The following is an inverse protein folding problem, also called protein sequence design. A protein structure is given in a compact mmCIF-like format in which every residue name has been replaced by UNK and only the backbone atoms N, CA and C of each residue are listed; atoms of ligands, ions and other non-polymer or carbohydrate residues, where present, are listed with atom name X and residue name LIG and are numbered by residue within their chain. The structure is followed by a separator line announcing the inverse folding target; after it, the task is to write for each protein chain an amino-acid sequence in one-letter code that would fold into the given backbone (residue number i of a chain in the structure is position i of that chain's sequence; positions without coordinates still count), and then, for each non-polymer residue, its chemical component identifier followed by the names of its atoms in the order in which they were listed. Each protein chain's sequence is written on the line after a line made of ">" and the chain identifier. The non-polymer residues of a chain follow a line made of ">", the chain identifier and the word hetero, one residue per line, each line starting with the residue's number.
data_IF_753704929186
#
_entry.id   IF_753704929186
#
_cell.length_a   1.000
_cell.length_b   1.000
_cell.length_c   1.000
_cell.angle_alpha   90.00
_cell.angle_beta   90.00
_cell.angle_gamma   90.00
#
_symmetry.space_group_name_H-M   'P 1'
#
loop_
_entity.id
_entity.type
_entity.pdbx_description
1 polymer ?
#
# COMPACT_ATOMS: atom_id res chain seq x y z
N UNK A 1 -4.00 -67.38 11.43
CA UNK A 1 -3.50 -66.50 12.50
C UNK A 1 -3.12 -65.51 11.71
N UNK A 2 -3.94 -65.01 10.21
CA UNK A 2 -3.59 -63.66 9.63
C UNK A 2 -4.50 -62.87 9.22
N UNK A 3 -4.61 -61.90 10.57
CA UNK A 3 -5.64 -60.72 9.99
C UNK A 3 -5.41 -59.35 10.50
N UNK A 4 -4.17 -59.43 11.37
CA UNK A 4 -3.65 -57.86 12.32
C UNK A 4 -2.64 -57.93 11.88
N UNK A 5 -2.25 -57.65 10.62
CA UNK A 5 -0.72 -57.08 10.19
C UNK A 5 -1.22 -55.81 8.97
N UNK A 6 -2.06 -56.04 8.53
CA UNK A 6 -2.92 -54.86 7.17
C UNK A 6 -3.05 -53.05 7.72
N UNK A 7 -3.42 -52.91 9.00
CA UNK A 7 -3.92 -51.89 9.84
C UNK A 7 -3.02 -50.73 10.08
N UNK A 8 -1.68 -51.18 9.87
CA UNK A 8 -0.64 -49.99 10.50
C UNK A 8 0.51 -49.32 9.42
N UNK A 9 0.21 -49.87 8.50
CA UNK A 9 1.05 -49.48 6.83
C UNK A 9 0.14 -47.91 6.60
N UNK A 10 -1.20 -48.33 6.58
CA UNK A 10 -2.27 -46.65 6.13
C UNK A 10 -2.34 -45.39 7.16
N UNK A 11 -1.90 -45.82 8.57
CA UNK A 11 -1.69 -44.45 8.90
C UNK A 11 -1.09 -43.44 9.18
N UNK A 12 0.23 -44.16 8.64
CA UNK A 12 1.59 -43.64 8.72
C UNK A 12 2.18 -43.09 7.08
N UNK A 13 1.04 -43.33 6.21
CA UNK A 13 1.08 -42.79 4.70
C UNK A 13 0.39 -41.48 4.80
N UNK A 14 -0.75 -41.66 5.77
CA UNK A 14 -1.63 -40.22 5.81
C UNK A 14 -0.62 -39.38 6.72
N UNK A 15 -0.47 -39.62 7.17
CA UNK A 15 -0.03 -38.59 8.24
C UNK A 15 1.47 -37.70 7.43
N UNK A 16 2.21 -38.78 6.28
CA UNK A 16 3.11 -38.11 5.93
C UNK A 16 2.59 -37.25 4.99
N UNK A 17 1.72 -37.49 4.07
CA UNK A 17 0.67 -36.59 3.12
C UNK A 17 0.35 -35.56 3.93
N UNK A 18 -0.16 -35.21 4.97
CA UNK A 18 -0.89 -33.98 6.19
C UNK A 18 0.56 -33.29 6.32
N UNK A 19 1.84 -33.73 6.66
CA UNK A 19 2.76 -32.96 7.06
C UNK A 19 3.50 -32.30 5.89
N UNK A 20 3.31 -32.77 4.77
CA UNK A 20 4.01 -32.47 3.40
C UNK A 20 3.55 -31.47 2.90
N UNK A 21 1.91 -31.72 2.53
CA UNK A 21 0.64 -30.38 2.43
C UNK A 21 0.94 -29.28 3.37
N UNK A 22 0.70 -29.52 4.52
CA UNK A 22 1.41 -28.68 5.61
C UNK A 22 2.38 -27.71 5.46
N UNK A 23 3.24 -28.45 5.28
CA UNK A 23 5.06 -28.03 4.84
C UNK A 23 4.76 -26.98 3.64
N UNK A 24 4.03 -27.44 2.53
CA UNK A 24 4.03 -26.95 0.96
C UNK A 24 2.85 -25.32 1.22
N UNK A 25 1.85 -25.48 1.90
CA UNK A 25 0.72 -24.18 2.23
C UNK A 25 1.94 -23.52 3.40
N UNK A 26 2.59 -23.71 4.57
CA UNK A 26 3.64 -23.06 5.24
C UNK A 26 4.69 -22.27 4.31
N UNK A 27 4.89 -22.89 3.61
CA UNK A 27 6.53 -22.72 2.54
C UNK A 27 6.00 -21.88 1.61
N UNK A 28 4.43 -21.83 1.08
CA UNK A 28 4.23 -20.82 0.26
C UNK A 28 3.50 -19.93 0.64
N UNK A 29 3.67 -19.74 1.91
CA UNK A 29 2.84 -18.77 2.78
C UNK A 29 4.06 -17.82 3.22
N UNK A 30 5.40 -18.42 3.41
CA UNK A 30 6.52 -18.02 3.92
C UNK A 30 7.13 -16.98 2.81
N UNK A 31 6.81 -17.26 1.45
CA UNK A 31 7.65 -16.73 0.39
C UNK A 31 6.38 -16.12 -0.26
N UNK A 32 5.33 -15.40 -0.24
CA UNK A 32 4.33 -14.91 -0.73
C UNK A 32 5.10 -13.12 -0.58
N UNK A 33 5.94 -12.82 -1.65
CA UNK A 33 6.00 -11.30 -2.25
C UNK A 33 4.98 -10.75 -2.52
N UNK A 34 4.44 -9.84 -1.53
CA UNK A 34 3.27 -9.01 -2.05
C UNK A 34 3.51 -7.64 -2.63
N UNK A 35 3.31 -7.90 -4.55
CA UNK A 35 3.56 -7.00 -5.15
C UNK A 35 2.19 -5.92 -5.49
N UNK A 36 2.84 -4.84 -5.15
CA UNK A 36 1.58 -3.62 -5.14
C UNK A 36 1.72 -3.19 -6.97
N UNK A 37 0.67 -3.03 -7.33
CA UNK A 37 0.53 -2.54 -8.00
C UNK A 37 0.15 -0.26 -8.10
N UNK A 38 1.29 -0.23 -8.31
CA UNK A 38 1.37 1.47 -8.23
C UNK A 38 0.93 1.73 -9.67
N UNK A 39 -0.63 2.82 -9.22
CA UNK A 39 -1.37 3.95 -10.42
C UNK A 39 -1.16 5.06 -10.47
N UNK A 40 -0.68 5.78 -10.95
CA UNK A 40 -0.35 7.30 -10.69
C UNK A 40 -0.85 8.39 -12.00
N UNK A 41 -1.13 9.46 -11.84
CA UNK A 41 -0.97 10.78 -12.89
C UNK A 41 -0.37 11.72 -12.10
N UNK A 42 0.67 12.09 -13.43
CA UNK A 42 0.96 13.63 -12.94
C UNK A 42 1.02 14.73 -13.87
N UNK A 43 0.00 15.26 -13.77
CA UNK A 43 0.12 17.04 -14.33
C UNK A 43 0.62 17.57 -14.10
N UNK A 44 1.57 18.40 -15.03
CA UNK A 44 2.37 19.30 -15.28
C UNK A 44 2.06 20.51 -16.13
N UNK A 45 1.65 21.57 -15.60
CA UNK A 45 0.79 22.77 -16.28
C UNK A 45 1.70 24.05 -16.50
N UNK A 46 1.83 24.61 -17.63
CA UNK A 46 2.68 26.30 -17.22
C UNK A 46 1.69 26.88 -18.12
N UNK A 47 1.13 27.52 -17.20
CA UNK A 47 0.10 29.23 -17.06
C UNK A 47 1.10 30.19 -17.41
N UNK A 48 0.46 30.83 -18.84
CA UNK A 48 1.57 31.79 -19.43
C UNK A 48 0.84 33.13 -19.90
N UNK A 49 1.48 34.41 -19.60
CA UNK A 49 0.40 35.56 -19.99
C UNK A 49 -1.03 35.56 -18.60
N UNK A 50 -0.41 35.41 -17.27
CA UNK A 50 -1.18 35.28 -16.20
C UNK A 50 -1.87 36.47 -15.77
N UNK A 51 -2.71 36.73 -15.04
CA UNK A 51 -3.12 38.39 -14.87
C UNK A 51 -2.16 38.39 -13.56
N UNK A 52 -1.59 39.79 -13.46
CA UNK A 52 -0.29 40.31 -12.80
C UNK A 52 -0.98 40.31 -11.43
N UNK A 53 -2.21 40.66 -10.97
CA UNK A 53 -3.06 40.44 -9.68
C UNK A 53 -2.93 39.48 -9.12
N UNK A 54 -3.78 38.71 -9.96
CA UNK A 54 -4.23 37.00 -8.94
C UNK A 54 -3.05 36.13 -9.07
N UNK A 55 -1.32 36.44 -9.96
CA UNK A 55 -0.38 35.27 -9.63
C UNK A 55 0.23 36.15 -8.31
N UNK A 56 0.45 37.52 -8.10
CA UNK A 56 0.94 37.59 -6.48
C UNK A 56 0.20 37.76 -5.59
N UNK A 57 -0.68 37.59 -5.70
CA UNK A 57 -1.99 37.65 -4.44
C UNK A 57 -1.35 36.10 -3.88
N UNK A 58 -0.64 36.26 -2.91
CA UNK A 58 -0.24 34.61 -1.97
C UNK A 58 -1.51 34.19 -1.42
N UNK A 59 -2.66 34.94 -0.60
CA UNK A 59 -3.81 34.17 -0.30
C UNK A 59 -4.88 33.95 -1.03
N UNK A 60 -5.02 34.67 -1.82
CA UNK A 60 -6.13 34.03 -2.83
C UNK A 60 -5.48 32.93 -3.76
N UNK A 61 -4.24 32.87 -4.35
CA UNK A 61 -3.21 32.20 -4.91
C UNK A 61 -3.68 30.80 -4.11
N UNK A 62 -3.32 30.43 -2.86
CA UNK A 62 -3.47 29.42 -1.86
C UNK A 62 -5.27 28.66 -1.72
N UNK A 63 -6.19 29.86 -1.40
CA UNK A 63 -7.70 29.25 -1.36
C UNK A 63 -7.58 28.93 -2.53
N UNK A 64 -7.27 29.15 -3.99
CA UNK A 64 -7.94 28.56 -5.11
C UNK A 64 -6.99 27.40 -5.49
N UNK A 65 -5.48 27.34 -5.01
CA UNK A 65 -5.02 25.62 -5.35
C UNK A 65 -5.64 25.09 -4.50
N UNK A 66 -5.57 25.20 -2.88
CA UNK A 66 -6.59 24.22 -2.20
C UNK A 66 -7.95 24.08 -2.30
N UNK A 67 -8.82 24.76 -2.92
CA UNK A 67 -10.07 24.49 -3.96
C UNK A 67 -10.13 23.35 -5.31
N UNK A 68 -9.07 23.91 -5.79
CA UNK A 68 -8.89 23.01 -7.05
C UNK A 68 -8.62 21.58 -6.53
N UNK A 69 -7.67 21.28 -5.39
CA UNK A 69 -7.53 20.05 -4.88
C UNK A 69 -8.75 19.51 -4.75
N UNK A 70 -9.36 20.05 -3.95
CA UNK A 70 -10.63 19.44 -2.87
C UNK A 70 -11.75 18.86 -4.07
N UNK A 71 -12.05 19.95 -5.28
CA UNK A 71 -12.73 19.72 -6.13
C UNK A 71 -12.24 18.71 -7.46
N UNK A 72 -11.21 18.38 -7.79
CA UNK A 72 -10.39 17.42 -8.11
C UNK A 72 -10.99 15.90 -7.95
N UNK A 73 -11.26 15.85 -6.10
CA UNK A 73 -11.22 14.86 -5.16
C UNK A 73 -10.33 14.21 -4.84
N UNK A 74 -9.25 15.19 -4.72
CA UNK A 74 -7.81 15.10 -4.07
C UNK A 74 -7.68 15.25 -2.57
N UNK A 75 -7.51 14.51 -1.48
CA UNK A 75 -7.60 14.87 0.12
C UNK A 75 -5.99 15.27 0.26
N UNK A 76 -6.08 16.64 1.11
CA UNK A 76 -5.48 17.67 1.66
C UNK A 76 -4.83 16.95 3.08
N UNK A 77 -3.67 17.13 3.32
CA UNK A 77 -3.17 16.49 4.34
C UNK A 77 -2.52 17.88 5.21
N UNK A 78 -2.11 19.10 4.11
CA UNK A 78 -1.03 19.49 4.68
C UNK A 78 -0.98 20.58 3.32
N UNK A 79 -0.51 21.56 3.83
CA UNK A 79 -0.21 23.04 2.90
C UNK A 79 1.26 23.81 3.34
N UNK A 80 2.02 24.39 2.44
CA UNK A 80 3.16 25.04 3.08
C UNK A 80 3.72 26.02 1.87
N UNK A 81 4.14 27.20 2.09
CA UNK A 81 4.28 28.33 1.49
C UNK A 81 5.50 28.89 1.45
N UNK A 82 5.76 29.66 0.56
CA UNK A 82 6.83 31.09 0.88
C UNK A 82 6.59 31.61 -0.24
N UNK A 83 6.80 33.45 -0.26
CA UNK A 83 7.05 34.19 -0.68
C UNK A 83 8.24 34.91 -1.22
N UNK A 84 8.92 35.25 -2.25
CA UNK A 84 9.65 35.54 -2.36
C UNK A 84 10.14 36.81 -2.84
N UNK A 85 11.13 37.80 -2.47
CA UNK A 85 10.91 39.32 -2.83
C UNK A 85 10.57 39.33 -4.34
N UNK A 86 9.57 40.56 -4.85
CA UNK A 86 9.21 40.40 -5.72
C UNK A 86 7.66 39.80 -6.26
N UNK A 87 6.92 39.17 -5.22
CA UNK A 87 5.78 38.63 -4.95
C UNK A 87 5.97 37.15 -5.23
N UNK A 88 6.81 36.55 -6.11
CA UNK A 88 6.60 35.07 -6.52
C UNK A 88 6.52 34.49 -5.37
N UNK A 89 5.54 33.42 -5.80
CA UNK A 89 5.08 32.29 -4.46
C UNK A 89 5.56 30.97 -4.95
N UNK A 90 6.26 29.88 -3.87
CA UNK A 90 6.59 28.86 -4.08
C UNK A 90 5.48 28.30 -3.08
N UNK A 91 4.62 26.82 -3.21
CA UNK A 91 3.91 26.17 -2.52
C UNK A 91 3.62 24.98 -2.93
N UNK A 92 3.67 24.17 -1.81
CA UNK A 92 3.50 22.62 -1.71
C UNK A 92 1.83 22.15 -0.85
N UNK A 93 1.60 21.16 -1.53
CA UNK A 93 0.03 20.80 -0.92
C UNK A 93 0.24 18.99 -0.80
N UNK A 94 0.66 19.07 0.44
CA UNK A 94 0.70 17.22 0.96
C UNK A 94 -0.55 16.56 0.54
N UNK A 95 -0.93 15.36 -0.09
CA UNK A 95 -1.94 15.03 -0.44
C UNK A 95 -1.94 13.60 0.40
N UNK A 96 -2.81 12.93 0.36
CA UNK A 96 -2.95 11.54 1.08
C UNK A 96 -2.67 10.34 0.24
N UNK A 97 -2.43 10.54 -1.21
CA UNK A 97 -1.72 10.30 -2.13
C UNK A 97 -0.71 11.23 -3.13
N UNK A 98 0.25 11.44 -2.57
CA UNK A 98 1.33 12.32 -3.60
C UNK A 98 0.97 13.60 -2.84
N UNK A 99 1.44 14.51 -4.00
CA UNK A 99 1.27 16.13 -3.91
C UNK A 99 0.64 16.93 -4.97
N UNK A 100 0.49 18.02 -4.65
CA UNK A 100 0.29 19.22 -5.68
C UNK A 100 1.48 20.53 -5.30
N UNK A 101 1.70 20.84 -6.40
CA UNK A 101 2.99 22.01 -6.15
C UNK A 101 2.63 23.52 -7.07
N UNK A 102 3.25 24.94 -6.61
CA UNK A 102 2.82 25.92 -8.06
C UNK A 102 3.90 26.81 -7.24
N UNK A 103 4.83 27.02 -8.25
CA UNK A 103 5.61 28.48 -8.86
C UNK A 103 5.22 29.74 -9.55
N UNK A 104 5.27 30.72 -8.55
CA UNK A 104 4.87 31.86 -9.76
C UNK A 104 6.37 32.76 -10.11
N UNK A 105 5.97 33.72 -11.24
CA UNK A 105 7.26 34.54 -11.68
C UNK A 105 6.07 35.93 -12.22
N UNK A 106 5.81 36.49 -11.12
CA UNK A 106 4.80 38.07 -11.25
C UNK A 106 5.31 38.98 -12.29
N UNK A 107 6.24 38.70 -12.37
CA UNK A 107 7.22 39.68 -13.69
C UNK A 107 7.40 39.46 -15.01
N UNK A 108 6.87 37.77 -15.32
CA UNK A 108 6.79 37.36 -16.32
C UNK A 108 5.54 36.77 -16.94
N UNK A 109 4.30 37.13 -16.08
CA UNK A 109 2.85 36.81 -15.92
C UNK A 109 2.92 35.25 -16.45
N UNK A 110 3.69 34.34 -15.30
CA UNK A 110 3.92 32.97 -15.40
C UNK A 110 3.63 32.23 -14.02
N UNK A 111 2.90 31.11 -14.55
CA UNK A 111 2.60 30.34 -13.54
C UNK A 111 2.74 28.57 -13.89
N UNK A 112 3.70 27.89 -12.64
CA UNK A 112 4.51 26.11 -13.17
C UNK A 112 3.35 26.04 -12.04
N UNK A 113 2.75 24.83 -12.56
CA UNK A 113 2.05 23.90 -11.83
C UNK A 113 2.14 22.48 -11.74
N UNK A 114 1.89 21.58 -11.18
CA UNK A 114 2.27 20.06 -10.52
C UNK A 114 1.52 19.71 -9.92
N UNK A 115 0.51 18.41 -10.69
CA UNK A 115 -0.38 17.68 -9.86
C UNK A 115 -0.06 16.21 -9.79
N UNK A 116 0.20 15.48 -8.92
CA UNK A 116 0.99 14.14 -8.93
C UNK A 116 -0.34 13.59 -7.83
N UNK A 117 -1.14 12.61 -8.45
CA UNK A 117 -2.25 11.74 -7.38
C UNK A 117 -2.04 10.18 -7.98
N UNK A 118 -2.48 9.22 -6.65
CA UNK A 118 -2.37 8.16 -7.12
C UNK A 118 -3.74 7.47 -7.21
N UNK A 119 -3.95 6.54 -8.05
CA UNK A 119 -5.40 6.56 -8.75
C UNK A 119 -6.46 6.55 -9.38
N UNK A 120 -7.74 6.51 -9.13
CA UNK A 120 -8.45 7.07 -10.60
C UNK A 120 -9.61 8.43 -10.14
N UNK A 121 -9.07 8.98 -8.84
CA UNK A 121 -10.24 9.54 -7.86
C UNK A 121 -10.22 11.18 -8.65
N UNK A 122 -9.07 11.71 -8.63
CA UNK A 122 -8.57 12.98 -9.15
C UNK A 122 -8.57 12.72 -10.45
N UNK A 123 -9.67 14.06 -10.65
CA UNK A 123 -9.79 14.65 -11.78
C UNK A 123 -8.87 15.72 -12.29
N UNK A 124 -8.14 15.80 -13.00
CA UNK A 124 -7.39 16.55 -13.30
C UNK A 124 -7.77 18.06 -14.04
N UNK A 125 -8.42 17.64 -15.10
CA UNK A 125 -9.08 18.78 -15.54
C UNK A 125 -9.72 19.77 -15.14
N UNK A 126 -10.52 19.12 -14.00
CA UNK A 126 -10.80 19.74 -13.55
C UNK A 126 -10.37 20.93 -12.10
N UNK A 127 -9.18 20.21 -11.81
CA UNK A 127 -8.10 21.32 -11.21
C UNK A 127 -7.39 22.41 -12.50
N UNK A 128 -7.24 21.75 -13.59
CA UNK A 128 -6.87 22.69 -14.20
C UNK A 128 -8.14 23.81 -14.87
N UNK A 129 -9.27 23.77 -14.69
CA UNK A 129 -10.00 24.53 -14.89
C UNK A 129 -10.46 25.78 -13.87
N UNK A 130 -9.98 25.09 -12.53
CA UNK A 130 -9.90 26.09 -11.11
C UNK A 130 -9.39 26.77 -11.56
N UNK A 131 -7.88 26.41 -12.29
CA UNK A 131 -6.67 27.35 -12.34
C UNK A 131 -6.76 28.55 -13.32
N UNK A 132 -7.55 27.51 -14.49
CA UNK A 132 -7.29 28.77 -15.94
C UNK A 132 -8.53 30.04 -15.23
N UNK A 133 -9.41 29.75 -14.35
CA UNK A 133 -10.71 30.81 -14.16
C UNK A 133 -9.79 31.58 -13.66
N UNK A 134 -9.04 31.41 -12.39
CA UNK A 134 -8.46 32.51 -11.85
C UNK A 134 -7.29 33.15 -12.18
N UNK A 135 -6.21 32.43 -12.85
CA UNK A 135 -5.38 33.08 -13.34
C UNK A 135 -5.48 33.82 -14.58
N UNK A 136 -6.17 33.48 -15.66
CA UNK A 136 -6.78 34.09 -17.09
C UNK A 136 -5.40 34.13 -17.62
N UNK A 137 -5.23 32.80 -17.69
CA UNK A 137 -3.67 32.58 -19.00
C UNK A 137 -4.15 33.21 -20.46
N UNK A 138 -3.08 33.37 -21.06
CA UNK A 138 -3.45 33.74 -22.23
C UNK A 138 -3.08 32.20 -22.87
N UNK A 139 -2.11 31.31 -22.90
CA UNK A 139 -1.78 29.85 -22.93
C UNK A 139 -1.85 29.62 -21.55
N UNK A 140 -2.04 27.72 -21.92
CA UNK A 140 -1.85 27.00 -20.77
C UNK A 140 -1.18 25.86 -21.91
N UNK A 141 -0.10 25.23 -21.49
CA UNK A 141 0.73 24.09 -21.20
C UNK A 141 0.65 22.99 -20.64
N UNK A 142 -0.33 22.06 -20.77
CA UNK A 142 -0.67 20.89 -19.61
C UNK A 142 -0.18 19.27 -20.92
N UNK A 143 0.54 18.73 -19.51
CA UNK A 143 0.66 17.34 -20.14
C UNK A 143 0.36 16.45 -18.91
N UNK A 144 -0.10 15.34 -19.05
CA UNK A 144 -0.05 14.62 -17.95
C UNK A 144 0.25 13.02 -18.09
N UNK A 145 1.44 13.01 -17.44
CA UNK A 145 2.19 11.37 -17.49
C UNK A 145 1.43 10.19 -16.47
N UNK A 146 1.46 9.14 -17.21
CA UNK A 146 0.93 7.85 -16.24
C UNK A 146 2.48 7.64 -15.48
N UNK A 147 2.16 7.51 -14.12
CA UNK A 147 3.79 6.96 -13.62
C UNK A 147 2.64 5.58 -12.64
N UNK A 148 2.37 4.58 -13.97
CA UNK A 148 2.33 3.67 -13.51
C UNK A 148 3.65 2.88 -13.44
N UNK A 149 3.85 1.67 -12.20
CA UNK A 149 5.31 0.89 -11.89
C UNK A 149 4.57 -0.03 -10.52
N UNK A 150 5.64 -1.19 -10.96
CA UNK A 150 5.07 -2.41 -9.88
C UNK A 150 5.79 -2.16 -8.66
N UNK A 151 5.21 -2.05 -7.83
CA UNK A 151 6.01 -1.74 -6.34
C UNK A 151 6.43 -3.05 -5.63
N UNK A 152 7.57 -3.67 -5.87
CA UNK A 152 8.26 -4.86 -5.04
C UNK A 152 8.32 -3.85 -3.45
N UNK A 153 7.52 -4.46 -2.33
CA UNK A 153 7.86 -4.31 -1.04
C UNK A 153 8.67 -5.02 -0.93
N UNK A 154 10.09 -4.90 -0.56
CA UNK A 154 11.26 -6.05 0.01
C UNK A 154 10.56 -6.37 1.29
N UNK A 155 10.37 -7.24 1.90
CA UNK A 155 10.08 -7.45 3.12
C UNK A 155 10.99 -7.09 3.93
N UNK A 156 10.91 -6.26 4.95
CA UNK A 156 12.04 -6.08 6.18
C UNK A 156 11.82 -7.47 6.62
N UNK A 157 12.77 -7.64 7.17
CA UNK A 157 13.39 -9.19 7.71
C UNK A 157 12.06 -9.11 9.12
N UNK A 158 10.98 -9.84 8.74
CA UNK A 158 10.05 -9.64 9.45
C UNK A 158 10.81 -10.64 10.92
N UNK A 159 10.03 -9.68 12.14
CA UNK A 159 10.10 -10.20 13.52
C UNK A 159 9.46 -11.44 13.43
N UNK A 160 8.52 -12.27 12.61
CA UNK A 160 8.09 -13.54 12.15
C UNK A 160 8.84 -14.22 13.14
N UNK A 161 10.51 -13.97 13.33
CA UNK A 161 10.80 -15.20 13.84
C UNK A 161 10.50 -15.99 15.05
N UNK A 162 9.76 -14.59 16.11
CA UNK A 162 9.14 -15.14 17.27
C UNK A 162 7.95 -15.71 17.32
N UNK A 163 7.14 -15.26 15.87
CA UNK A 163 5.77 -15.96 15.96
C UNK A 163 6.25 -17.41 15.19
N UNK A 164 6.67 -17.52 14.03
CA UNK A 164 7.22 -18.86 13.99
C UNK A 164 7.82 -20.14 15.11
N UNK A 165 8.68 -18.98 15.99
CA UNK A 165 9.03 -19.87 17.13
C UNK A 165 7.53 -20.99 17.83
N UNK A 166 6.64 -19.53 17.92
CA UNK A 166 5.50 -19.56 18.93
C UNK A 166 4.70 -20.49 18.55
N UNK A 167 4.35 -20.73 16.96
CA UNK A 167 3.78 -21.76 16.00
C UNK A 167 3.96 -23.42 16.03
N UNK A 168 5.61 -23.12 15.76
CA UNK A 168 6.02 -24.63 15.51
C UNK A 168 6.13 -25.00 16.91
N UNK A 169 6.29 -24.51 18.29
CA UNK A 169 6.28 -25.02 19.29
C UNK A 169 5.22 -25.11 20.25
N UNK A 170 3.87 -24.81 19.63
CA UNK A 170 2.47 -24.75 19.91
C UNK A 170 2.00 -26.64 18.73
N UNK A 171 2.61 -26.50 17.87
CA UNK A 171 2.13 -27.79 16.72
C UNK A 171 3.07 -28.64 17.12
N UNK A 172 4.23 -28.52 17.74
CA UNK A 172 5.33 -29.75 18.36
C UNK A 172 4.35 -30.01 19.69
N UNK A 173 3.67 -29.19 20.35
CA UNK A 173 3.21 -29.95 22.00
C UNK A 173 1.91 -30.59 21.48
N UNK A 174 1.44 -29.92 20.55
CA UNK A 174 0.28 -30.78 20.27
C UNK A 174 0.19 -32.24 19.55
N UNK A 175 1.23 -32.14 18.80
CA UNK A 175 1.73 -33.54 18.29
C UNK A 175 2.29 -34.59 19.37
N UNK A 176 3.20 -33.84 20.81
CA UNK A 176 3.59 -34.90 21.52
C UNK A 176 2.21 -35.24 22.41
N UNK A 177 1.36 -34.16 22.91
CA UNK A 177 0.15 -34.63 23.85
C UNK A 177 -0.91 -35.39 22.80
N UNK A 178 -0.56 -35.78 21.53
CA UNK A 178 -1.79 -36.47 20.82
C UNK A 178 -0.92 -38.34 20.89
N UNK A 179 0.64 -38.31 20.65
CA UNK A 179 0.98 -39.18 21.18
C UNK A 179 1.34 -39.81 22.64
N UNK A 180 1.17 -38.91 23.47
CA UNK A 180 1.09 -39.35 24.93
C UNK A 180 -0.27 -40.49 24.97
N UNK A 181 -1.27 -39.34 24.58
CA UNK A 181 -2.74 -39.47 24.94
C UNK A 181 -2.94 -41.02 24.28
N UNK A 182 -2.51 -41.26 22.83
CA UNK A 182 -2.50 -42.51 22.15
C UNK A 182 -2.00 -43.76 22.77
N UNK A 183 -1.06 -43.35 23.09
CA UNK A 183 0.37 -44.30 24.18
C UNK A 183 -0.74 -44.57 25.55
N UNK A 184 -1.01 -43.64 26.25
CA UNK A 184 -1.71 -43.80 27.49
C UNK A 184 -3.12 -45.15 27.45
N UNK A 185 -3.84 -44.74 26.32
CA UNK A 185 -4.80 -45.48 25.72
C UNK A 185 -4.71 -46.60 25.34
N UNK A 186 -3.45 -47.35 24.63
CA UNK A 186 -2.81 -48.39 24.20
C UNK A 186 -2.36 -49.21 25.55
N UNK A 187 -1.93 -48.56 26.79
CA UNK A 187 -1.64 -48.94 28.00
C UNK A 187 -2.73 -49.44 29.10
N UNK A 188 -3.83 -48.78 29.06
CA UNK A 188 -5.21 -48.76 29.77
C UNK A 188 -5.80 -50.15 28.84
N UNK A 189 -5.80 -50.46 27.68
CA UNK A 189 -6.36 -51.28 26.77
C UNK A 189 -5.23 -52.76 26.84
N UNK A 190 -4.34 -52.84 27.15
CA UNK A 190 -3.63 -53.86 27.56
C UNK A 190 -3.64 -54.35 28.82
N UNK A 191 -3.99 -53.35 30.04
CA UNK A 191 -4.26 -53.65 31.23
C UNK A 191 -5.72 -54.17 31.65
N UNK A 192 -6.73 -53.59 30.91
CA UNK A 192 -7.88 -54.29 31.17
C UNK A 192 -8.14 -55.99 30.25
N UNK A 193 -7.48 -56.30 29.51
CA UNK A 193 -6.70 -57.94 29.07
C UNK A 193 -6.46 -58.68 29.82
N UNK A 194 -5.62 -58.18 31.27
CA UNK A 194 -4.87 -58.88 32.00
C UNK A 194 -5.65 -59.33 33.60
N UNK A 195 -7.29 -59.11 33.35
CA UNK A 195 -8.21 -59.62 34.47
C UNK A 195 -8.51 -60.89 34.34
N UNK A 196 -8.25 -61.96 34.94
CA UNK A 196 -9.28 -62.74 35.01
C UNK A 196 -10.58 -62.70 35.61
#
# INVERSE_FOLDING_TARGET
>A
MIIIRSLNLLKGFEMRAVFFSFFILFFSFLSAEEVHEFRGKHMVANYLGCDSGAIADEKALTQVMLTAVEKCGAQILNHNSYVFPGHGLTMTILLSESHASLHTYPEHGKCFVDLFTCGDKCDHEVFNEVLKAYLKPQTVVAKVLGRDDEIKERNAPDMGHAKIISFAAASLLLLYAMVRFKRRKTENEVQEIKVP
#
